data_IF_023061257162
#
_entry.id   IF_023061257162
#
_cell.length_a   1.000
_cell.length_b   1.000
_cell.length_c   1.000
_cell.angle_alpha   90.00
_cell.angle_beta   90.00
_cell.angle_gamma   90.00
#
_symmetry.space_group_name_H-M   'P 1'
#
loop_
_entity.id
_entity.type
_entity.pdbx_description
1 polymer ?
#
# COMPACT_ATOMS: atom_id res chain seq x y z
N UNK A 1 -10.48 -13.46 -16.70
CA UNK A 1 -11.18 -13.55 -15.09
C UNK A 1 -11.21 -14.57 -14.66
N UNK A 2 -11.50 -15.91 -14.68
CA UNK A 2 -11.72 -17.42 -13.98
C UNK A 2 -9.96 -17.16 -13.91
N UNK A 3 -9.04 -17.06 -14.29
CA UNK A 3 -7.59 -17.38 -13.83
C UNK A 3 -6.83 -16.41 -12.91
N UNK A 4 -7.86 -15.09 -12.85
CA UNK A 4 -6.83 -14.00 -12.03
C UNK A 4 -7.84 -14.14 -10.78
N UNK A 5 -9.33 -15.32 -10.31
CA UNK A 5 -10.03 -15.28 -9.39
C UNK A 5 -9.53 -16.41 -9.05
N UNK A 6 -9.03 -17.68 -9.59
CA UNK A 6 -8.40 -18.82 -9.14
C UNK A 6 -6.63 -18.10 -8.55
N UNK A 7 -5.90 -17.61 -8.96
CA UNK A 7 -4.86 -17.41 -8.66
C UNK A 7 -4.74 -16.40 -7.48
N UNK A 8 -6.00 -15.40 -7.21
CA UNK A 8 -5.69 -14.99 -5.89
C UNK A 8 -6.87 -15.30 -4.71
N UNK A 9 -6.94 -16.81 -4.86
CA UNK A 9 -7.94 -17.16 -3.96
C UNK A 9 -6.24 -17.85 -3.63
N UNK A 10 -6.08 -19.40 -4.76
CA UNK A 10 -4.88 -20.16 -4.51
C UNK A 10 -3.71 -18.95 -3.50
N UNK A 11 -3.43 -18.14 -3.98
CA UNK A 11 -2.37 -16.65 -3.14
C UNK A 11 -3.00 -16.74 -1.95
N UNK A 12 -4.35 -16.39 -1.56
CA UNK A 12 -5.09 -16.41 -0.13
C UNK A 12 -4.57 -17.24 0.54
N UNK A 13 -5.28 -18.89 -0.05
CA UNK A 13 -5.21 -20.20 0.67
C UNK A 13 -3.56 -19.84 1.17
N UNK A 14 -2.61 -19.86 0.29
CA UNK A 14 -1.45 -19.86 0.67
C UNK A 14 -0.96 -19.25 1.92
N UNK A 15 -0.87 -17.53 1.64
CA UNK A 15 -0.86 -16.63 2.24
C UNK A 15 -1.62 -16.88 3.75
N UNK A 16 -2.78 -17.71 4.38
CA UNK A 16 -3.43 -17.95 5.38
C UNK A 16 -1.95 -19.48 5.91
N UNK A 17 -2.35 -20.54 5.20
CA UNK A 17 -1.31 -21.46 5.64
C UNK A 17 -0.05 -21.24 6.18
N UNK A 18 0.92 -20.09 5.16
CA UNK A 18 2.44 -19.91 5.42
C UNK A 18 2.45 -19.14 6.71
N UNK A 19 1.43 -18.05 6.92
CA UNK A 19 1.52 -17.61 8.09
C UNK A 19 1.13 -18.04 9.62
N UNK A 20 0.45 -19.31 9.58
CA UNK A 20 0.33 -19.81 10.51
C UNK A 20 1.92 -21.00 10.70
N UNK A 21 2.57 -21.34 9.55
CA UNK A 21 3.52 -22.45 9.67
C UNK A 21 4.84 -21.31 9.97
N UNK A 22 4.82 -20.27 8.87
CA UNK A 22 6.32 -19.64 8.78
C UNK A 22 6.15 -18.25 8.79
N UNK A 23 5.56 -17.46 10.12
CA UNK A 23 5.33 -16.14 9.73
C UNK A 23 6.25 -15.14 9.12
N UNK A 24 7.66 -15.10 9.23
CA UNK A 24 8.41 -14.44 8.48
C UNK A 24 8.54 -14.68 6.97
N UNK A 25 8.67 -16.01 6.81
CA UNK A 25 8.35 -16.02 5.34
C UNK A 25 6.92 -15.84 4.67
N UNK A 26 6.04 -15.76 5.30
CA UNK A 26 4.40 -15.21 4.78
C UNK A 26 4.59 -14.07 4.36
N UNK A 27 5.25 -12.96 5.53
CA UNK A 27 5.24 -11.64 5.12
C UNK A 27 6.21 -11.52 4.27
N UNK A 28 7.41 -11.78 3.99
CA UNK A 28 8.39 -11.26 2.82
C UNK A 28 8.15 -11.88 1.74
N UNK A 29 7.31 -13.16 1.23
CA UNK A 29 6.68 -13.88 0.15
C UNK A 29 5.82 -13.52 -0.79
N UNK A 30 6.67 -13.20 -2.37
CA UNK A 30 5.52 -12.18 -3.08
C UNK A 30 4.28 -12.87 -3.36
N UNK A 31 4.35 -14.63 -3.18
CA UNK A 31 2.96 -15.40 -3.70
C UNK A 31 2.35 -15.65 -2.41
N UNK A 32 2.38 -14.92 -1.10
CA UNK A 32 1.60 -14.67 -0.06
C UNK A 32 0.59 -13.43 -0.16
N UNK A 33 1.26 -12.70 -0.91
CA UNK A 33 0.67 -11.16 -1.30
C UNK A 33 -0.23 -10.99 -1.73
N UNK A 34 0.06 -12.08 -3.10
CA UNK A 34 -0.10 -11.96 -4.68
C UNK A 34 -2.44 -11.78 -4.45
N UNK A 35 -2.44 -12.17 -3.53
CA UNK A 35 -4.27 -12.24 -3.65
C UNK A 35 -4.49 -10.29 -2.93
N UNK A 36 -3.20 -9.86 -2.54
CA UNK A 36 -4.16 -8.32 -1.88
C UNK A 36 -3.99 -7.65 -3.22
N UNK A 37 -3.08 -7.66 -4.67
CA UNK A 37 -3.32 -7.02 -6.07
C UNK A 37 -4.29 -7.87 -6.68
N UNK A 38 -4.70 -8.85 -6.93
CA UNK A 38 -5.50 -9.51 -7.33
C UNK A 38 -7.02 -9.34 -7.04
N UNK A 39 -7.07 -8.92 -5.64
CA UNK A 39 -8.78 -8.35 -5.33
C UNK A 39 -8.91 -6.54 -6.25
N UNK A 40 -7.63 -5.99 -6.16
CA UNK A 40 -7.48 -4.95 -7.19
C UNK A 40 -7.95 -5.11 -8.20
N UNK A 41 -7.48 -6.25 -9.25
CA UNK A 41 -7.94 -6.75 -10.35
C UNK A 41 -9.27 -6.85 -10.87
N UNK A 42 -9.76 -7.38 -9.68
CA UNK A 42 -10.79 -8.12 -9.68
C UNK A 42 -11.93 -6.95 -10.01
N UNK A 43 -11.59 -5.89 -8.92
CA UNK A 43 -12.41 -4.80 -9.64
C UNK A 43 -12.99 -4.46 -10.47
N UNK A 44 -11.83 -4.23 -11.83
CA UNK A 44 -11.97 -4.26 -13.01
C UNK A 44 -13.32 -4.62 -14.24
N UNK A 45 -13.66 -6.08 -13.34
CA UNK A 45 -14.31 -7.17 -14.05
C UNK A 45 -15.73 -6.74 -13.22
N UNK A 46 -15.94 -6.23 -12.08
CA UNK A 46 -17.06 -5.67 -11.49
C UNK A 46 -18.12 -5.08 -12.42
N UNK A 47 -19.36 -5.17 -12.71
CA UNK A 47 -20.13 -4.32 -13.49
C UNK A 47 -20.82 -3.22 -12.71
N UNK A 48 -20.58 -1.75 -13.36
CA UNK A 48 -20.85 -0.62 -12.36
C UNK A 48 -22.53 -0.63 -12.05
N UNK A 49 -22.35 -0.26 -10.68
CA UNK A 49 -23.69 -0.95 -9.85
C UNK A 49 -24.33 0.39 -10.15
N UNK A 50 -25.72 0.48 -10.50
CA UNK A 50 -26.47 2.24 -10.48
C UNK A 50 -27.09 2.27 -9.37
N UNK A 51 -27.06 1.22 -8.16
CA UNK A 51 -27.33 1.43 -6.89
C UNK A 51 -26.14 2.45 -5.75
N UNK A 52 -26.95 3.37 -5.59
CA UNK A 52 -26.53 4.32 -4.94
C UNK A 52 -26.11 4.34 -3.41
N UNK A 53 -25.35 2.99 -3.32
CA UNK A 53 -25.07 2.52 -1.52
C UNK A 53 -24.47 3.64 -0.86
N UNK A 54 -24.85 4.82 -0.63
CA UNK A 54 -24.11 5.70 0.42
C UNK A 54 -23.37 5.04 1.83
N UNK A 55 -23.79 4.29 1.98
CA UNK A 55 -22.56 3.62 3.27
C UNK A 55 -21.18 3.18 3.08
N UNK A 56 -21.20 2.73 1.70
CA UNK A 56 -19.78 1.63 1.37
C UNK A 56 -19.00 2.80 1.27
N UNK A 57 -18.37 3.86 0.81
CA UNK A 57 -17.34 4.82 1.11
C UNK A 57 -16.97 4.99 2.77
N UNK A 58 -17.69 4.71 3.85
CA UNK A 58 -17.69 4.74 5.24
C UNK A 58 -17.59 3.20 5.80
N UNK A 59 -18.31 2.28 5.31
CA UNK A 59 -17.41 1.27 5.61
C UNK A 59 -16.04 0.88 5.15
N UNK A 60 -15.45 1.39 4.28
CA UNK A 60 -14.86 0.78 3.45
C UNK A 60 -13.45 1.78 4.71
N UNK A 61 -13.60 3.02 4.78
CA UNK A 61 -12.87 4.24 5.55
C UNK A 61 -12.92 3.14 7.04
N UNK A 62 -14.23 3.18 7.62
CA UNK A 62 -14.10 2.80 9.09
C UNK A 62 -13.57 1.44 9.39
N UNK A 63 -13.10 0.48 7.94
CA UNK A 63 -12.10 -0.92 8.27
C UNK A 63 -11.12 -0.30 7.73
N UNK A 64 -10.86 0.22 7.24
CA UNK A 64 -9.29 0.68 7.63
C UNK A 64 -8.79 1.42 8.49
N UNK A 65 -9.27 2.15 9.37
CA UNK A 65 -9.22 3.11 10.78
C UNK A 65 -9.26 1.62 11.75
N UNK A 66 -10.21 0.60 11.64
CA UNK A 66 -10.37 -0.06 12.62
C UNK A 66 -9.18 -1.12 12.12
N UNK A 67 -8.58 -1.34 11.61
CA UNK A 67 -7.24 -2.17 11.30
C UNK A 67 -6.00 -1.41 11.54
N UNK A 68 -5.94 -0.26 11.53
CA UNK A 68 -4.70 0.80 11.71
C UNK A 68 -4.45 0.95 13.34
N UNK A 69 -6.09 0.73 14.00
CA UNK A 69 -5.94 1.19 15.77
C UNK A 69 -5.98 -0.27 16.13
N UNK A 70 -6.23 -1.29 15.88
CA UNK A 70 -6.07 -2.77 16.43
C UNK A 70 -5.47 -3.79 16.34
N UNK A 71 -4.46 -3.38 15.18
CA UNK A 71 -3.70 -4.38 14.19
C UNK A 71 -2.00 -3.86 14.65
N UNK A 72 -0.94 -4.76 15.42
CA UNK A 72 0.08 -4.49 16.42
C UNK A 72 0.93 -5.44 16.15
N UNK A 73 1.97 -5.63 16.99
CA UNK A 73 3.38 -6.32 16.05
C UNK A 73 3.16 -7.82 16.60
N UNK A 74 2.13 -8.41 17.36
CA UNK A 74 1.63 -9.60 17.86
C UNK A 74 0.19 -9.88 16.67
N UNK A 75 0.02 -9.22 15.90
CA UNK A 75 -1.03 -9.78 14.77
C UNK A 75 -0.49 -10.52 13.69
N UNK A 76 -0.88 -11.38 13.98
CA UNK A 76 -0.45 -12.59 12.98
C UNK A 76 -0.66 -12.05 11.57
N UNK A 77 0.08 -11.25 10.93
CA UNK A 77 -0.05 -10.97 9.28
C UNK A 77 0.87 -11.18 8.19
N UNK A 78 0.69 -11.68 7.15
CA UNK A 78 -0.53 -11.01 6.43
C UNK A 78 -1.94 -12.19 6.54
N UNK A 79 -2.11 -13.32 6.45
CA UNK A 79 -2.83 -14.44 7.05
C UNK A 79 -4.85 -13.47 6.24
N UNK A 80 -5.43 -14.20 7.69
CA UNK A 80 -6.44 -13.48 7.64
C UNK A 80 -7.11 -12.13 8.09
N UNK A 81 -5.76 -11.94 8.52
CA UNK A 81 -6.46 -10.41 9.51
C UNK A 81 -5.86 -9.28 8.31
N UNK A 82 -5.28 -9.86 7.03
CA UNK A 82 -4.99 -9.02 5.61
C UNK A 82 -6.22 -8.49 5.54
N UNK A 83 -7.29 -9.49 5.25
CA UNK A 83 -8.38 -9.22 4.70
C UNK A 83 -9.31 -8.05 5.46
N UNK A 84 -9.50 -7.76 6.43
CA UNK A 84 -9.82 -6.77 7.06
C UNK A 84 -9.08 -5.30 6.08
N UNK A 85 -8.13 -4.79 5.84
CA UNK A 85 -7.73 -3.46 5.26
C UNK A 85 -7.75 -3.66 3.87
N UNK A 86 -7.63 -4.80 3.67
CA UNK A 86 -7.71 -5.21 1.71
C UNK A 86 -8.98 -4.96 1.25
N UNK A 87 -9.93 -5.67 2.00
CA UNK A 87 -11.73 -5.44 1.78
C UNK A 87 -12.26 -3.82 1.51
N UNK A 88 -11.71 -3.84 3.06
CA UNK A 88 -12.13 -2.07 3.24
C UNK A 88 -11.53 -1.51 2.12
N UNK A 89 -10.20 -1.51 1.92
CA UNK A 89 -9.76 -0.61 0.53
C UNK A 89 -10.58 -0.96 -1.09
N UNK A 90 -10.84 -2.40 -1.12
CA UNK A 90 -11.46 -2.65 -2.16
C UNK A 90 -12.62 -1.64 -2.65
N UNK A 91 -13.61 -1.86 -1.08
CA UNK A 91 -14.61 -1.68 -1.35
C UNK A 91 -14.88 0.24 -1.06
N UNK A 92 -14.08 0.46 -0.71
CA UNK A 92 -13.80 2.20 -0.33
C UNK A 92 -13.56 2.76 -2.53
N UNK A 93 -12.61 1.40 -3.17
CA UNK A 93 -12.12 1.98 -4.55
C UNK A 93 -13.67 1.66 -5.50
N UNK A 94 -14.23 0.33 -5.30
CA UNK A 94 -15.18 -0.13 -5.89
C UNK A 94 -16.67 1.08 -5.57
N UNK A 95 -16.37 2.01 -4.30
CA UNK A 95 -17.85 3.01 -4.21
C UNK A 95 -17.39 4.78 -4.83
N UNK A 96 -16.20 4.59 -5.40
CA UNK A 96 -15.68 5.92 -5.66
C UNK A 96 -16.71 6.73 -6.20
N UNK A 97 -17.26 6.27 -6.86
CA UNK A 97 -18.22 7.00 -7.32
C UNK A 97 -19.57 7.80 -6.60
N UNK A 98 -19.56 7.64 -5.26
CA UNK A 98 -20.61 7.77 -4.26
C UNK A 98 -20.06 7.96 -2.84
N UNK A 99 -18.56 8.54 -3.17
CA UNK A 99 -18.03 9.61 -2.50
C UNK A 99 -19.03 10.47 -1.55
N UNK A 100 -18.90 10.66 -0.39
CA UNK A 100 -19.31 12.38 -0.08
C UNK A 100 -18.33 13.17 -0.03
N UNK A 101 -18.88 14.47 -0.62
CA UNK A 101 -17.57 15.37 -1.12
C UNK A 101 -16.46 15.44 0.09
N UNK A 102 -16.92 15.46 1.21
CA UNK A 102 -15.41 15.16 2.13
C UNK A 102 -14.22 14.59 1.81
N UNK A 103 -14.70 13.23 1.37
CA UNK A 103 -14.00 11.86 0.80
C UNK A 103 -13.11 12.54 -0.57
N UNK A 104 -13.87 13.03 -1.55
CA UNK A 104 -13.52 14.08 -2.73
C UNK A 104 -12.29 14.29 -2.62
N UNK A 105 -13.11 15.78 -1.67
CA UNK A 105 -12.25 16.89 -0.97
C UNK A 105 -11.20 16.77 -0.40
N UNK A 106 -10.74 15.54 0.32
CA UNK A 106 -9.62 15.55 0.75
C UNK A 106 -8.67 14.39 -0.14
N UNK A 107 -9.49 13.98 -0.84
CA UNK A 107 -7.97 12.82 -2.04
C UNK A 107 -8.08 14.03 -2.77
N UNK A 108 -8.31 14.72 -3.51
CA UNK A 108 -8.30 15.44 -4.49
C UNK A 108 -7.58 16.81 -3.65
N UNK A 109 -7.03 17.33 -2.36
CA UNK A 109 -6.12 18.03 -2.02
C UNK A 109 -5.05 18.32 -2.59
N UNK A 110 -4.27 19.09 -2.41
CA UNK A 110 -2.72 19.32 -3.16
C UNK A 110 -1.79 18.31 -2.39
N UNK A 111 -2.48 18.63 -0.75
CA UNK A 111 -1.27 17.50 -0.05
C UNK A 111 -1.52 16.03 -0.39
N UNK A 112 -2.52 15.99 -0.28
CA UNK A 112 -3.24 13.67 -0.68
C UNK A 112 -2.47 14.06 -2.19
N UNK A 113 -2.77 14.35 -2.90
CA UNK A 113 -2.00 13.72 -4.07
C UNK A 113 -0.14 14.69 -4.26
N UNK A 114 0.10 15.25 -3.31
CA UNK A 114 1.45 15.73 -3.26
C UNK A 114 2.17 14.41 -2.70
N UNK A 115 1.37 13.91 -1.04
CA UNK A 115 1.70 12.06 -0.56
C UNK A 115 1.39 11.34 -1.26
N UNK A 116 0.45 11.34 -1.93
CA UNK A 116 0.20 10.08 -3.14
C UNK A 116 1.69 9.53 -4.19
N UNK A 117 2.13 10.89 -4.65
CA UNK A 117 3.08 10.78 -5.82
C UNK A 117 4.40 10.56 -5.35
N UNK A 118 4.42 11.23 -4.00
CA UNK A 118 5.73 10.54 -3.30
C UNK A 118 5.82 9.19 -2.50
N UNK A 119 4.46 8.66 -2.22
CA UNK A 119 4.77 7.56 -1.23
C UNK A 119 5.62 6.60 -1.69
N UNK A 120 6.02 6.08 -3.01
CA UNK A 120 6.58 5.11 -3.16
C UNK A 120 7.95 5.18 -2.58
N UNK A 121 8.37 6.44 -2.73
CA UNK A 121 10.16 7.05 -2.57
C UNK A 121 9.89 7.24 -0.77
N UNK A 122 8.95 7.50 -0.16
CA UNK A 122 8.68 7.41 0.95
C UNK A 122 8.83 6.24 1.58
N UNK A 123 8.05 5.42 1.30
CA UNK A 123 8.12 3.45 1.48
C UNK A 123 9.86 3.18 1.49
N UNK A 124 10.33 3.79 0.38
CA UNK A 124 11.89 3.22 0.28
C UNK A 124 13.08 3.95 1.31
N UNK A 125 12.67 5.38 2.11
CA UNK A 125 13.65 5.89 3.01
C UNK A 125 12.92 5.64 4.07
N UNK A 126 12.06 5.59 4.48
CA UNK A 126 11.40 5.53 5.92
C UNK A 126 12.10 4.40 6.83
N UNK A 127 12.16 3.26 6.22
CA UNK A 127 13.28 2.24 7.02
C UNK A 127 14.56 2.52 7.16
N UNK A 128 15.42 2.53 6.14
CA UNK A 128 16.84 3.16 6.33
C UNK A 128 16.77 4.63 7.38
N UNK A 129 15.73 5.36 7.17
CA UNK A 129 15.89 6.44 7.77
C UNK A 129 15.94 6.59 9.58
N UNK A 130 14.94 5.62 9.64
CA UNK A 130 14.74 5.21 11.56
C UNK A 130 15.68 3.82 11.62
N UNK A 131 15.96 3.19 11.55
CA UNK A 131 16.70 1.95 11.62
C UNK A 131 18.42 2.51 11.48
N UNK A 132 18.84 3.18 10.62
CA UNK A 132 20.14 3.24 10.70
C UNK A 132 20.71 4.06 12.47
N UNK A 133 19.91 5.53 12.27
CA UNK A 133 20.25 5.65 13.58
C UNK A 133 20.38 5.24 14.60
N UNK A 134 19.55 4.60 14.78
CA UNK A 134 19.08 3.60 15.93
C UNK A 134 20.46 2.15 16.01
N UNK A 135 20.38 2.41 15.26
CA UNK A 135 21.52 1.17 15.53
C UNK A 135 22.83 1.68 15.73
N UNK A 136 22.99 3.02 14.44
CA UNK A 136 24.07 3.92 15.26
C UNK A 136 24.74 4.55 16.62
N UNK A 137 23.51 4.46 17.31
CA UNK A 137 23.41 5.07 18.66
C UNK A 137 23.20 3.83 19.80
N UNK A 138 23.53 2.52 19.44
CA UNK A 138 22.81 1.58 20.36
C UNK A 138 21.89 1.52 20.96
N UNK A 139 20.58 2.41 20.79
CA UNK A 139 20.04 2.57 21.47
C UNK A 139 18.40 2.94 20.75
N UNK A 140 16.90 3.13 21.35
CA UNK A 140 16.09 3.58 20.19
C UNK A 140 15.90 4.82 20.25
N UNK A 141 15.72 5.80 19.33
CA UNK A 141 15.60 6.85 19.03
C UNK A 141 14.56 7.42 19.65
N UNK A 142 15.12 8.53 20.52
CA UNK A 142 14.16 9.74 21.39
C UNK A 142 12.96 10.28 20.47
N UNK A 143 12.01 10.96 21.05
CA UNK A 143 10.46 11.48 20.23
C UNK A 143 11.27 12.67 18.80
N UNK A 144 11.94 13.40 19.71
CA UNK A 144 12.59 14.42 18.70
C UNK A 144 13.40 13.93 17.56
N UNK A 145 14.41 13.27 17.44
CA UNK A 145 14.97 12.23 16.69
C UNK A 145 14.43 11.75 15.83
N UNK A 146 13.09 10.55 16.03
CA UNK A 146 11.96 10.33 15.64
C UNK A 146 11.37 11.57 14.28
N UNK A 147 11.35 12.56 15.05
CA UNK A 147 10.69 13.81 14.16
C UNK A 147 11.69 14.02 13.18
N UNK A 148 12.97 13.76 13.65
CA UNK A 148 14.02 14.53 12.29
C UNK A 148 14.33 13.65 11.40
N UNK A 149 13.76 11.97 11.75
CA UNK A 149 14.20 11.27 10.40
C UNK A 149 13.06 11.05 9.94
N UNK A 150 11.76 11.26 10.27
CA UNK A 150 10.30 11.26 9.49
C UNK A 150 10.79 12.54 8.51
N UNK A 151 10.96 13.99 9.02
CA UNK A 151 11.29 15.35 7.98
C UNK A 151 11.79 14.88 7.22
N UNK A 152 13.19 14.33 7.62
CA UNK A 152 14.19 13.67 6.68
C UNK A 152 13.68 12.86 5.31
N UNK A 153 13.36 11.95 5.78
CA UNK A 153 12.42 10.48 5.05
C UNK A 153 11.92 11.57 4.21
N UNK A 154 10.74 12.62 4.46
CA UNK A 154 9.98 13.34 3.24
C UNK A 154 10.76 14.39 2.66
N UNK A 155 12.49 14.92 3.08
CA UNK A 155 12.92 15.38 2.12
C UNK A 155 13.15 14.78 1.35
N UNK A 156 13.79 13.87 1.43
CA UNK A 156 14.63 12.27 0.13
C UNK A 156 13.63 12.03 -0.50
N UNK A 157 12.47 11.65 0.11
CA UNK A 157 11.46 10.67 -0.99
C UNK A 157 10.66 12.35 -2.19
N UNK A 158 10.38 13.41 -1.40
CA UNK A 158 10.32 14.73 -2.71
C UNK A 158 11.67 14.85 -3.76
N UNK A 159 12.58 14.39 -2.90
CA UNK A 159 13.64 14.80 -4.07
C UNK A 159 13.56 13.27 -4.52
N UNK A 160 13.80 12.14 -4.67
CA UNK A 160 13.88 11.17 -5.33
C UNK A 160 13.17 11.10 -6.60
N UNK A 161 11.48 11.32 -6.05
CA UNK A 161 10.51 11.33 -6.52
C UNK A 161 10.65 12.59 -8.24
N UNK A 162 11.23 13.36 -7.71
CA UNK A 162 11.27 14.79 -8.81
C UNK A 162 12.50 14.50 -9.68
N UNK A 163 13.81 14.09 -9.24
CA UNK A 163 14.79 14.39 -9.75
C UNK A 163 15.25 12.55 -10.28
N UNK A 164 14.67 11.23 -9.64
CA UNK A 164 15.18 10.07 -10.25
C UNK A 164 13.62 9.53 -11.07
N UNK A 165 12.86 9.57 -10.53
CA UNK A 165 11.38 8.87 -10.20
C UNK A 165 10.41 9.66 -11.55
N UNK A 166 10.51 10.42 -11.55
CA UNK A 166 9.80 11.44 -12.99
C UNK A 166 10.67 11.72 -14.26
N UNK A 167 11.64 11.75 -13.80
CA UNK A 167 12.74 11.51 -15.13
C UNK A 167 12.69 10.21 -15.85
N UNK A 168 12.70 9.22 -15.10
CA UNK A 168 12.61 8.19 -15.64
C UNK A 168 11.15 7.48 -16.15
N UNK A 169 10.37 8.11 -15.38
CA UNK A 169 8.92 7.57 -15.60
C UNK A 169 8.06 7.89 -17.38
N UNK A 170 9.34 9.13 -17.50
CA UNK A 170 8.60 10.26 -18.44
C UNK A 170 9.63 9.84 -20.19
N UNK A 171 10.82 9.26 -19.63
CA UNK A 171 11.46 8.72 -20.83
C UNK A 171 11.22 7.58 -21.46
N UNK A 172 10.34 8.07 -22.46
CA UNK A 172 9.90 6.72 -23.40
C UNK A 172 11.58 6.51 -24.29
N UNK A 173 11.74 5.38 -23.09
CA UNK A 173 12.63 4.38 -23.84
C UNK A 173 12.21 3.38 -24.77
N UNK A 174 12.74 3.99 -26.04
CA UNK A 174 12.20 3.15 -27.04
C UNK A 174 13.11 1.76 -26.77
N UNK A 175 12.37 0.34 -27.33
CA UNK A 175 12.18 -0.95 -26.98
C UNK A 175 13.31 -1.49 -26.99
N UNK A 176 14.04 -0.90 -27.76
CA UNK A 176 15.16 -0.98 -28.44
C UNK A 176 16.59 -1.02 -27.34
N UNK A 177 16.60 0.06 -26.31
CA UNK A 177 17.43 0.60 -25.67
C UNK A 177 17.51 -0.16 -24.01
N UNK A 178 16.30 -0.43 -23.91
CA UNK A 178 16.24 -1.69 -22.70
C UNK A 178 16.72 -2.84 -23.02
N UNK A 179 16.49 -4.03 -24.18
CA UNK A 179 17.31 -4.76 -24.08
C UNK A 179 19.06 -4.66 -24.11
N UNK A 180 19.63 -3.31 -24.32
CA UNK A 180 20.97 -3.25 -24.41
C UNK A 180 21.72 -3.16 -23.15
N UNK A 181 20.82 -2.71 -22.22
CA UNK A 181 20.89 -2.62 -20.84
C UNK A 181 20.52 -3.59 -19.86
N UNK A 182 20.20 -4.99 -20.29
CA UNK A 182 20.02 -6.13 -19.49
C UNK A 182 21.27 -7.15 -20.22
#
# INVERSE_FOLDING_TARGET
LAAIAATTLLSLLFSIYLTQVAPIWAFYSLPTRAWELGFGALLLFLPETNKKIRILPWLGFLGIVFASLNFNENTAFPGKNALVPVLATVVLIASINYWPPLFNDLANSRLSQWLGAISYPLYLWHWPALVLPSSALGRPLRFYERFLCIALTIVLAHYTSKYIEEPLRHKNLAPRTIYRAA
#
